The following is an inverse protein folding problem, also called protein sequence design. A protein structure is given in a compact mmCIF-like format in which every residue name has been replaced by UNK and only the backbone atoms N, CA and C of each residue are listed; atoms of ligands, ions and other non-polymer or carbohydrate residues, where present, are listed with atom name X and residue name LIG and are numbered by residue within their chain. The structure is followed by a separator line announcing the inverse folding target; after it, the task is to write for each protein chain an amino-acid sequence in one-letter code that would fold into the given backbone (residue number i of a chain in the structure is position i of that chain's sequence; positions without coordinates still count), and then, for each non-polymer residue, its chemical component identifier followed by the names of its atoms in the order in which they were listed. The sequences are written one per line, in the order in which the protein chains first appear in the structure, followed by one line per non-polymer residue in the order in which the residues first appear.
data_IF_546721977323
#
_entry.id   IF_546721977323
#
_cell.length_a   1.000
_cell.length_b   1.000
_cell.length_c   1.000
_cell.angle_alpha   90.00
_cell.angle_beta   90.00
_cell.angle_gamma   90.00
#
_symmetry.space_group_name_H-M   'P 1'
#
loop_
_entity.id
_entity.type
_entity.pdbx_description
1 polymer ?
#
# COMPACT_ATOMS: atom_id res chain seq x y z
N UNK A 1 15.49 9.42 9.00
CA UNK A 1 15.42 10.59 8.18
C UNK A 1 15.21 10.45 6.41
N UNK A 2 15.71 9.18 5.77
CA UNK A 2 15.53 8.58 4.62
C UNK A 2 13.64 7.97 4.22
N UNK A 3 13.06 7.21 5.30
CA UNK A 3 11.80 7.44 4.88
C UNK A 3 10.63 8.26 5.28
N UNK A 4 11.22 9.51 5.55
CA UNK A 4 10.70 10.66 5.79
C UNK A 4 10.19 11.63 3.92
N UNK A 5 11.89 11.04 2.92
CA UNK A 5 11.57 11.83 1.98
C UNK A 5 11.36 10.97 1.09
N UNK A 6 11.24 9.84 1.14
CA UNK A 6 10.17 8.64 0.35
C UNK A 6 9.03 8.88 0.65
N UNK A 7 8.79 9.00 1.76
CA UNK A 7 7.15 9.75 1.78
C UNK A 7 6.73 10.93 1.22
N UNK A 8 7.71 12.02 1.57
CA UNK A 8 7.36 13.03 0.54
C UNK A 8 7.54 12.57 -1.29
N UNK A 9 8.00 11.70 -1.36
CA UNK A 9 8.05 11.37 -3.36
C UNK A 9 6.80 11.18 -3.42
N UNK A 10 6.35 10.11 -2.24
CA UNK A 10 4.75 9.03 -2.73
C UNK A 10 4.10 10.56 -2.90
N UNK A 11 3.84 11.10 -1.53
CA UNK A 11 3.01 12.15 -1.44
C UNK A 11 2.68 13.59 -2.54
N UNK A 12 4.04 13.66 -3.42
CA UNK A 12 4.08 14.27 -4.65
C UNK A 12 3.66 13.50 -6.11
N UNK A 13 3.71 12.39 -5.80
CA UNK A 13 3.45 11.59 -6.85
C UNK A 13 4.42 11.21 -8.01
N UNK A 14 5.48 11.73 -7.22
CA UNK A 14 6.72 11.33 -7.80
C UNK A 14 6.74 9.37 -7.78
N UNK A 15 6.28 8.67 -8.30
CA UNK A 15 6.21 6.93 -8.24
C UNK A 15 7.84 6.48 -8.51
N UNK A 16 8.04 7.26 -9.96
CA UNK A 16 9.15 6.14 -10.23
C UNK A 16 10.06 6.26 -9.06
N UNK A 17 10.63 7.70 -9.19
CA UNK A 17 11.43 8.12 -7.63
C UNK A 17 11.50 7.32 -6.88
N UNK A 18 9.75 7.46 -6.14
CA UNK A 18 9.63 6.73 -5.03
C UNK A 18 10.10 5.22 -5.07
N UNK A 19 9.65 4.59 -6.20
CA UNK A 19 9.64 2.89 -5.80
C UNK A 19 11.65 2.49 -6.59
N UNK A 20 12.03 3.65 -7.13
CA UNK A 20 13.73 3.50 -7.24
C UNK A 20 14.18 3.00 -6.17
N UNK A 21 13.96 4.64 -5.28
CA UNK A 21 14.89 4.92 -3.85
C UNK A 21 14.27 4.11 -2.76
N UNK A 22 12.96 3.34 -2.83
CA UNK A 22 12.53 2.47 -1.76
C UNK A 22 13.40 1.18 -2.14
N UNK A 23 13.32 0.82 -3.42
CA UNK A 23 14.19 -0.53 -3.75
C UNK A 23 15.78 -0.53 -3.40
N UNK A 24 16.53 0.66 -2.86
CA UNK A 24 17.32 0.63 -2.87
C UNK A 24 17.98 1.07 -1.18
N UNK A 25 16.90 1.62 -0.67
CA UNK A 25 17.16 2.72 0.60
C UNK A 25 16.11 1.84 1.50
N UNK A 26 15.83 1.08 1.54
CA UNK A 26 14.10 0.15 2.60
C UNK A 26 14.85 -1.08 2.63
N UNK A 27 14.83 -1.46 3.99
CA UNK A 27 15.14 -2.35 4.71
C UNK A 27 15.00 -3.83 3.63
N UNK A 28 13.73 -4.04 3.59
CA UNK A 28 13.26 -5.79 2.84
C UNK A 28 14.21 -5.57 1.66
N UNK A 29 14.76 -4.94 1.44
CA UNK A 29 15.42 -5.05 -0.15
C UNK A 29 17.43 -5.29 0.53
N UNK A 30 17.47 -5.00 1.54
CA UNK A 30 19.42 -5.01 1.76
C UNK A 30 19.59 -6.46 2.07
N UNK A 31 21.11 -6.27 2.03
CA UNK A 31 21.13 -7.81 1.64
C UNK A 31 21.21 -8.02 3.65
N UNK A 32 20.64 -8.88 3.97
CA UNK A 32 21.18 -9.39 5.40
C UNK A 32 22.47 -9.56 5.90
N UNK A 33 23.22 -10.21 5.19
CA UNK A 33 24.62 -10.36 5.58
C UNK A 33 25.02 -9.22 5.94
N UNK A 34 25.31 -8.18 5.06
CA UNK A 34 26.12 -6.79 4.79
C UNK A 34 25.19 -5.56 6.19
N UNK A 35 23.96 -6.20 6.12
CA UNK A 35 22.66 -5.21 7.38
C UNK A 35 23.33 -5.68 8.41
N UNK A 36 24.15 -6.93 9.01
CA UNK A 36 24.51 -7.15 9.85
C UNK A 36 23.24 -7.34 11.20
N UNK A 37 22.36 -8.12 11.04
CA UNK A 37 21.12 -8.03 11.76
C UNK A 37 19.85 -8.69 10.55
N UNK A 38 18.65 -8.93 11.35
CA UNK A 38 17.37 -9.64 10.70
C UNK A 38 16.72 -8.17 9.57
N UNK A 39 16.75 -8.22 8.17
CA UNK A 39 15.95 -7.18 7.68
C UNK A 39 14.84 -6.94 7.74
N UNK A 40 13.75 -7.50 8.80
CA UNK A 40 12.86 -7.62 9.81
C UNK A 40 12.79 -6.55 11.04
N UNK A 41 13.94 -5.89 11.52
CA UNK A 41 14.11 -5.07 12.18
C UNK A 41 14.43 -3.75 12.04
N UNK A 42 13.99 -2.74 11.79
CA UNK A 42 14.95 -1.57 11.81
C UNK A 42 15.99 -1.05 12.54
N UNK A 43 16.72 -0.13 12.19
CA UNK A 43 17.12 0.51 12.56
C UNK A 43 17.52 1.89 12.49
N UNK A 44 17.85 3.21 13.39
CA UNK A 44 18.14 4.30 13.61
C UNK A 44 18.90 4.92 12.31
N UNK A 45 19.99 4.18 12.10
CA UNK A 45 20.67 4.45 10.92
C UNK A 45 21.38 3.46 10.22
N UNK A 46 21.77 3.07 9.24
CA UNK A 46 22.81 2.43 8.47
C UNK A 46 24.22 3.34 8.05
N UNK A 47 25.35 3.27 8.82
CA UNK A 47 26.20 3.13 8.42
C UNK A 47 27.08 3.33 6.98
N UNK A 48 27.16 4.82 6.68
CA UNK A 48 27.53 5.14 5.23
C UNK A 48 28.92 4.76 5.21
N UNK A 49 29.44 4.79 3.53
CA UNK A 49 30.36 4.72 3.04
C UNK A 49 31.22 5.78 3.85
N UNK A 50 30.54 6.62 4.29
CA UNK A 50 31.69 7.91 5.20
C UNK A 50 32.36 7.66 6.06
N UNK A 51 31.87 6.69 6.66
CA UNK A 51 32.54 6.00 7.88
C UNK A 51 33.79 5.60 8.06
N UNK A 52 34.95 6.13 8.55
CA UNK A 52 35.99 5.80 8.94
C UNK A 52 36.28 4.30 8.81
N UNK A 53 35.86 3.32 9.40
CA UNK A 53 36.15 2.34 9.48
C UNK A 53 35.14 1.79 8.69
N UNK A 54 35.71 0.99 7.38
CA UNK A 54 34.90 0.61 5.68
C UNK A 54 34.28 -0.76 6.45
N UNK A 55 34.74 -1.48 7.91
CA UNK A 55 34.52 -3.41 8.04
C UNK A 55 32.54 -2.75 8.31
N UNK A 56 32.45 -1.70 9.35
CA UNK A 56 31.14 -1.34 9.43
C UNK A 56 29.66 -0.53 8.81
N UNK A 57 30.37 -0.34 7.24
CA UNK A 57 29.54 0.21 6.10
C UNK A 57 28.37 -0.52 5.51
N UNK A 58 27.22 -0.16 5.35
CA UNK A 58 25.67 -1.10 5.37
C UNK A 58 25.35 -1.75 6.62
N UNK A 59 26.12 -1.52 7.84
CA UNK A 59 25.41 -2.24 8.71
C UNK A 59 24.64 -1.00 9.78
N UNK A 60 23.37 -2.10 10.19
CA UNK A 60 22.28 -0.89 11.01
C UNK A 60 22.86 -0.86 12.34
N UNK A 61 22.68 -0.12 12.86
CA UNK A 61 22.90 0.07 14.00
C UNK A 61 21.69 1.27 15.00
N UNK A 62 21.45 0.85 16.61
CA UNK A 62 20.46 1.15 16.97
C UNK A 62 19.26 1.08 16.87
N UNK A 63 18.55 -0.71 17.05
CA UNK A 63 17.33 -1.29 16.42
C UNK A 63 16.29 -0.57 17.33
N UNK A 64 16.38 0.37 18.01
CA UNK A 64 14.96 0.41 19.21
C UNK A 64 14.83 1.94 18.35
N UNK A 65 13.21 1.90 18.51
CA UNK A 65 12.37 3.43 18.47
C UNK A 65 13.07 4.18 17.70
N UNK A 66 13.29 3.62 15.79
CA UNK A 66 13.27 4.11 14.88
C UNK A 66 11.54 4.88 14.40
N UNK A 67 11.67 6.14 14.17
CA UNK A 67 9.87 6.69 13.06
C UNK A 67 9.72 6.23 12.08
N UNK A 68 10.80 5.10 11.57
CA UNK A 68 10.40 4.20 10.15
C UNK A 68 9.65 3.46 10.15
N UNK A 69 8.88 3.19 11.15
CA UNK A 69 7.84 2.13 11.33
C UNK A 69 6.50 3.11 10.98
N UNK A 70 6.81 3.93 11.58
CA UNK A 70 5.46 5.34 11.73
C UNK A 70 5.15 5.28 9.90
N UNK A 71 6.85 6.13 9.35
CA UNK A 71 6.84 6.15 8.03
C UNK A 71 6.27 5.63 7.25
N UNK A 72 6.66 4.21 7.44
CA UNK A 72 6.27 2.99 6.41
C UNK A 72 4.80 2.49 6.00
N UNK A 73 4.64 2.90 7.65
CA UNK A 73 2.83 2.44 8.00
C UNK A 73 2.00 4.04 7.31
N UNK A 74 2.48 5.13 7.19
CA UNK A 74 1.78 6.44 5.76
C UNK A 74 2.22 5.95 4.78
N UNK A 75 3.34 5.63 4.17
CA UNK A 75 3.18 4.93 2.63
C UNK A 75 2.76 4.10 2.49
N UNK A 76 2.66 2.91 2.92
CA UNK A 76 1.97 1.83 2.80
C UNK A 76 0.22 2.12 2.77
N UNK A 77 -0.37 2.82 3.54
CA UNK A 77 -1.46 3.27 3.72
C UNK A 77 -1.66 4.37 2.45
N UNK A 78 -0.63 5.17 1.77
CA UNK A 78 -0.86 6.07 0.24
C UNK A 78 -0.81 4.91 -0.66
N UNK A 79 0.40 3.78 -0.72
CA UNK A 79 0.51 3.28 -1.63
C UNK A 79 -0.99 1.76 -1.76
N UNK A 80 -1.33 2.19 -0.87
CA UNK A 80 -2.59 0.50 -1.07
C UNK A 80 -3.75 1.15 -0.96
N UNK A 81 -4.13 2.36 -0.41
CA UNK A 81 -5.35 2.56 -0.02
C UNK A 81 -5.71 4.08 -1.36
N UNK A 82 -4.39 5.28 -1.16
CA UNK A 82 -4.59 6.17 -0.93
C UNK A 82 -4.56 7.65 -0.04
N UNK A 83 -4.59 8.75 -0.34
CA UNK A 83 -4.59 9.46 0.28
C UNK A 83 -6.21 10.29 0.82
N UNK A 84 -7.03 10.08 0.07
CA UNK A 84 -8.61 10.52 1.23
C UNK A 84 -9.40 9.25 0.33
N UNK A 85 -9.30 8.14 0.80
CA UNK A 85 -10.56 6.81 0.31
C UNK A 85 -11.94 7.41 0.36
N UNK A 86 -12.56 8.24 1.52
CA UNK A 86 -13.84 9.27 1.93
C UNK A 86 -13.43 10.67 1.05
N UNK A 87 -14.22 10.90 0.62
CA UNK A 87 -14.91 12.10 -0.16
C UNK A 87 -15.98 12.57 -0.33
N UNK A 88 -16.46 13.64 -0.77
CA UNK A 88 -17.35 14.32 -1.40
C UNK A 88 -17.45 14.41 -2.26
N UNK A 89 -18.38 13.88 -3.43
CA UNK A 89 -18.62 14.07 -4.72
C UNK A 89 -18.57 15.28 -5.31
N UNK A 90 -19.08 15.83 -6.71
CA UNK A 90 -19.67 16.73 -6.92
C UNK A 90 -21.36 17.29 -6.69
N UNK A 91 -21.55 15.85 -6.88
CA UNK A 91 -22.94 15.87 -6.23
C UNK A 91 -23.58 15.82 -5.08
N UNK A 92 -22.50 16.22 -4.00
CA UNK A 92 -22.64 16.63 -2.47
C UNK A 92 -22.67 15.37 -1.74
N UNK A 93 -22.38 14.13 -2.59
CA UNK A 93 -22.26 12.62 -1.77
C UNK A 93 -21.36 12.59 -1.14
N UNK A 94 -21.25 11.86 0.12
CA UNK A 94 -20.19 11.09 0.81
C UNK A 94 -19.75 9.73 -0.24
N UNK A 95 -18.60 9.21 -1.00
CA UNK A 95 -18.12 8.48 -1.66
C UNK A 95 -17.01 7.78 -1.04
N UNK A 96 -16.67 6.76 -1.75
CA UNK A 96 -15.87 5.84 -1.13
C UNK A 96 -14.90 5.29 -2.54
N UNK A 97 -13.83 5.71 -2.59
CA UNK A 97 -12.78 4.77 -3.84
C UNK A 97 -11.57 4.63 -3.75
N UNK A 98 -10.93 3.95 -4.05
CA UNK A 98 -9.54 3.25 -3.91
C UNK A 98 -8.55 4.50 -4.99
N UNK A 99 -7.41 4.83 -4.88
CA UNK A 99 -6.26 4.91 -5.60
C UNK A 99 -5.17 5.37 -5.34
N UNK A 100 -4.75 3.57 -5.35
CA UNK A 100 -3.72 3.21 -5.27
C UNK A 100 -2.28 3.77 -5.56
N UNK A 101 -1.53 3.29 -5.42
CA UNK A 101 0.04 3.39 -6.23
C UNK A 101 1.02 2.49 -5.87
N UNK A 102 0.02 0.92 -6.64
CA UNK A 102 1.08 -0.23 -6.28
C UNK A 102 1.64 -0.32 -7.93
N UNK A 103 3.31 -0.45 -7.56
CA UNK A 103 3.81 -1.15 -8.91
C UNK A 103 3.38 -2.56 -9.38
N UNK A 104 3.50 -2.67 -10.68
CA UNK A 104 3.51 -4.11 -11.53
C UNK A 104 4.09 -4.97 -10.81
N UNK A 105 5.08 -5.04 -9.75
CA UNK A 105 6.35 -6.07 -9.81
C UNK A 105 5.35 -6.24 -8.25
N UNK A 106 4.87 -5.79 -7.71
CA UNK A 106 3.81 -6.31 -6.58
C UNK A 106 2.47 -7.43 -6.79
N UNK A 107 1.92 -7.06 -8.02
CA UNK A 107 0.67 -7.79 -8.40
C UNK A 107 1.58 -9.60 -8.61
N UNK A 108 0.44 -10.06 -8.41
CA UNK A 108 1.01 -12.09 -8.38
C UNK A 108 -0.41 -12.40 -9.11
N UNK A 109 -0.26 -14.01 -9.26
CA UNK A 109 -1.27 -14.52 -10.09
C UNK A 109 -2.42 -14.96 -8.26
N UNK A 110 -3.83 -14.41 -8.44
CA UNK A 110 -4.84 -15.43 -7.84
C UNK A 110 -5.09 -16.37 -7.82
N UNK A 111 -4.79 -17.60 -7.10
CA UNK A 111 -5.28 -18.67 -7.14
C UNK A 111 -6.79 -18.74 -7.34
N UNK A 112 -7.52 -18.38 -7.33
CA UNK A 112 -9.19 -17.96 -7.68
C UNK A 112 -9.55 -17.18 -8.17
N UNK A 113 -8.66 -16.92 -9.59
CA UNK A 113 -8.98 -15.81 -10.99
C UNK A 113 -8.46 -15.97 -11.99
N UNK A 114 -8.08 -16.80 -12.60
CA UNK A 114 -7.83 -17.43 -13.52
C UNK A 114 -7.47 -15.82 -14.81
N UNK A 115 -6.88 -15.54 -15.38
CA UNK A 115 -6.42 -14.38 -16.18
C UNK A 115 -6.62 -13.08 -15.92
N UNK A 116 -5.62 -12.98 -14.20
CA UNK A 116 -6.09 -11.97 -13.32
C UNK A 116 -4.71 -11.70 -12.82
N UNK A 117 -3.83 -10.48 -12.34
CA UNK A 117 -2.40 -10.69 -11.29
C UNK A 117 -4.09 -9.87 -10.50
N UNK A 118 -3.36 -9.63 -9.00
CA UNK A 118 -4.35 -9.38 -7.38
C UNK A 118 -3.09 -8.90 -6.59
N UNK A 119 -3.17 -8.07 -5.80
CA UNK A 119 -2.58 -7.87 -4.97
C UNK A 119 -3.69 -7.93 -2.95
N UNK A 120 -3.58 -8.54 -2.25
CA UNK A 120 -4.54 -8.44 -1.11
C UNK A 120 -3.50 -7.62 -0.09
N UNK A 121 -4.82 -7.25 0.61
CA UNK A 121 -4.30 -6.68 1.93
C UNK A 121 -5.78 -6.41 2.95
N UNK A 122 -5.55 -6.36 4.15
CA UNK A 122 -6.51 -6.44 5.10
C UNK A 122 -7.25 -4.10 5.20
N UNK A 123 -8.24 -4.05 4.90
CA UNK A 123 -8.35 -2.62 5.09
C UNK A 123 -9.49 -2.25 6.62
N UNK A 124 -9.10 -1.91 7.39
CA UNK A 124 -9.86 -1.57 8.75
C UNK A 124 -9.54 -2.84 9.92
N UNK A 125 -8.72 -3.73 9.50
CA UNK A 125 -8.10 -4.95 10.11
C UNK A 125 -8.93 -6.46 9.81
N UNK A 126 -10.43 -5.87 9.60
CA UNK A 126 -11.54 -6.79 9.26
C UNK A 126 -11.58 -6.69 7.97
N UNK A 127 -11.82 -5.99 7.20
CA UNK A 127 -12.30 -6.02 5.66
C UNK A 127 -11.09 -6.52 4.90
N UNK A 128 -11.10 -7.94 3.66
CA UNK A 128 -10.10 -8.07 3.08
C UNK A 128 -10.19 -7.63 1.67
N UNK A 129 -9.35 -6.63 1.02
CA UNK A 129 -9.20 -6.36 -0.15
C UNK A 129 -8.71 -6.57 -0.92
N UNK A 130 -9.08 -7.21 -2.77
CA UNK A 130 -8.27 -7.67 -3.19
C UNK A 130 -8.56 -6.72 -4.86
N UNK A 131 -7.00 -6.43 -5.22
CA UNK A 131 -7.32 -5.40 -6.33
C UNK A 131 -6.83 -6.62 -7.43
N UNK A 132 -8.10 -6.70 -8.20
CA UNK A 132 -7.62 -7.31 -10.14
C UNK A 132 -7.33 -6.51 -11.01
N UNK A 133 -6.59 -6.56 -11.93
CA UNK A 133 -6.08 -6.47 -13.08
C UNK A 133 -6.09 -7.44 -14.00
N UNK A 134 -6.24 -7.56 -15.47
CA UNK A 134 -6.30 -8.21 -16.41
C UNK A 134 -4.30 -8.05 -16.98
N UNK A 135 -4.14 -6.81 -16.51
CA UNK A 135 -2.47 -6.62 -17.13
C UNK A 135 -1.43 -6.30 -15.80
N UNK A 136 -0.38 -6.55 -16.59
CA UNK A 136 0.73 -6.03 -14.83
C UNK A 136 1.32 -5.00 -15.15
N UNK A 137 0.21 -3.91 -15.26
CA UNK A 137 0.85 -2.73 -15.06
C UNK A 137 0.66 -2.09 -13.56
N UNK A 138 1.69 -0.67 -13.62
CA UNK A 138 1.19 0.07 -12.82
C UNK A 138 -0.34 0.29 -11.92
N UNK A 139 -0.31 0.62 -10.74
CA UNK A 139 -1.63 0.90 -10.49
C UNK A 139 -1.98 2.38 -10.30
N UNK A 140 -0.75 3.09 -10.40
CA UNK A 140 -0.20 4.35 -10.06
C UNK A 140 -1.42 5.61 -9.89
N UNK A 141 -1.85 5.82 -9.11
CA UNK A 141 -3.11 7.02 -9.10
C UNK A 141 -4.44 6.63 -9.86
N UNK A 142 -4.45 5.01 -10.75
CA UNK A 142 -5.52 4.74 -11.29
C UNK A 142 -6.73 4.67 -10.15
N UNK A 143 -7.96 4.40 -10.95
CA UNK A 143 -9.27 4.32 -9.97
C UNK A 143 -10.08 3.02 -10.75
N UNK A 144 -10.51 2.44 -9.88
CA UNK A 144 -11.21 1.21 -9.81
C UNK A 144 -12.18 0.90 -11.05
N UNK A 145 -12.54 0.30 -12.14
CA UNK A 145 -13.81 0.28 -13.31
C UNK A 145 -15.03 -0.14 -12.49
N UNK A 146 -14.78 -1.02 -11.93
CA UNK A 146 -15.93 -1.81 -10.82
C UNK A 146 -15.64 -2.66 -9.56
N UNK A 147 -16.34 -2.57 -8.46
CA UNK A 147 -16.52 -3.27 -7.81
C UNK A 147 -16.81 -4.72 -7.50
N UNK A 148 -16.75 -5.56 -6.59
CA UNK A 148 -17.50 -6.43 -5.41
C UNK A 148 -17.53 -6.32 -4.34
N UNK A 149 -18.55 -6.21 -3.77
CA UNK A 149 -18.84 -5.88 -2.46
C UNK A 149 -19.36 -7.25 -1.21
N UNK A 150 -18.70 -8.22 -0.35
CA UNK A 150 -19.59 -8.76 0.18
C UNK A 150 -19.50 -8.24 1.59
N UNK A 151 -21.06 -8.74 1.89
CA UNK A 151 -21.51 -8.33 3.64
C UNK A 151 -21.35 -9.28 4.42
N UNK A 152 -20.95 -9.00 5.62
CA UNK A 152 -21.29 -10.75 6.34
C UNK A 152 -22.44 -10.87 6.50
N UNK A 153 -23.65 -10.35 5.84
CA UNK A 153 -24.85 -11.22 5.69
C UNK A 153 -24.67 -12.75 5.05
N UNK A 154 -23.93 -12.71 4.28
CA UNK A 154 -23.78 -13.21 3.14
C UNK A 154 -24.22 -12.41 1.54
N UNK A 155 -24.98 -11.25 2.06
CA UNK A 155 -25.21 -10.61 0.32
C UNK A 155 -23.81 -10.07 -0.28
N UNK A 156 -24.42 -9.84 -1.67
CA UNK A 156 -22.80 -9.13 -2.41
C UNK A 156 -23.48 -8.42 -3.56
N UNK A 157 -22.83 -7.35 -3.69
CA UNK A 157 -22.97 -5.99 -4.33
C UNK A 157 -22.16 -5.90 -5.13
N UNK A 158 -22.59 -6.11 -6.76
CA UNK A 158 -21.45 -5.81 -7.68
C UNK A 158 -21.81 -3.81 -8.17
N UNK A 159 -21.00 -2.98 -8.43
CA UNK A 159 -21.30 -1.65 -8.08
C UNK A 159 -20.53 -1.10 -9.50
N UNK A 160 -20.23 -0.45 -10.63
CA UNK A 160 -19.97 -0.23 -11.99
C UNK A 160 -19.54 1.26 -11.45
N UNK A 161 -18.23 1.32 -11.96
CA UNK A 161 -17.62 2.69 -11.90
C UNK A 161 -16.51 2.78 -10.77
N UNK A 162 -15.98 3.85 -10.36
CA UNK A 162 -14.57 4.19 -9.61
C UNK A 162 -14.94 4.47 -8.65
N UNK A 163 -16.39 4.84 -7.86
CA UNK A 163 -16.40 4.66 -6.45
C UNK A 163 -17.72 3.95 -6.11
N UNK A 164 -17.85 3.67 -4.80
CA UNK A 164 -18.95 2.78 -4.08
C UNK A 164 -19.73 4.56 -3.34
N UNK A 165 -21.00 3.88 -3.63
CA UNK A 165 -21.77 5.08 -3.04
C UNK A 165 -21.91 5.38 -1.66
N UNK A 166 -22.98 6.15 -0.60
CA UNK A 166 -22.86 6.74 0.20
C UNK A 166 -23.10 5.77 0.89
N UNK A 167 -24.43 4.58 0.90
CA UNK A 167 -24.72 3.63 1.60
C UNK A 167 -23.57 2.79 1.91
N UNK A 168 -22.59 2.75 1.12
CA UNK A 168 -21.70 1.17 1.16
C UNK A 168 -20.58 2.46 1.87
N UNK A 169 -20.36 3.66 1.88
CA UNK A 169 -19.67 4.34 2.48
C UNK A 169 -19.20 4.52 3.94
N UNK A 170 -20.64 4.62 3.87
CA UNK A 170 -20.76 4.79 5.37
C UNK A 170 -20.51 3.46 6.31
N UNK A 171 -21.22 2.17 5.41
CA UNK A 171 -20.93 0.73 6.00
C UNK A 171 -20.01 0.65 6.82
N UNK A 172 -18.75 0.97 5.36
CA UNK A 172 -17.28 0.67 5.49
C UNK A 172 -16.85 1.40 6.64
N UNK A 173 -17.02 2.41 6.93
CA UNK A 173 -16.78 3.24 7.89
C UNK A 173 -16.99 2.57 9.00
N UNK A 174 -18.26 1.73 9.45
CA UNK A 174 -18.70 0.97 10.80
C UNK A 174 -18.25 -0.38 11.00
N UNK A 175 -17.13 -0.75 10.17
CA UNK A 175 -16.26 -2.12 9.69
C UNK A 175 -17.04 -3.60 9.98
N UNK A 176 -18.23 -3.61 10.67
CA UNK A 176 -18.98 -4.69 11.17
C UNK A 176 -19.61 -5.34 9.90
N UNK A 177 -19.93 -4.29 8.75
CA UNK A 177 -21.20 -4.51 7.87
C UNK A 177 -20.37 -5.69 6.66
N UNK A 178 -19.17 -5.22 6.53
CA UNK A 178 -18.74 -5.57 5.24
C UNK A 178 -17.75 -6.54 5.37
N UNK A 179 -17.40 -7.81 4.99
CA UNK A 179 -16.27 -8.79 5.10
C UNK A 179 -15.49 -8.16 3.89
N UNK A 180 -15.59 -8.19 2.49
CA UNK A 180 -14.36 -8.22 1.55
C UNK A 180 -14.83 -7.07 0.33
N UNK A 181 -14.12 -6.82 -0.20
CA UNK A 181 -13.72 -5.21 -0.74
C UNK A 181 -12.89 -5.99 -2.21
N UNK A 182 -13.44 -6.62 -2.93
CA UNK A 182 -12.77 -6.49 -4.63
C UNK A 182 -12.88 -5.65 -5.84
N UNK A 183 -11.41 -4.76 -6.18
CA UNK A 183 -11.74 -3.89 -6.74
C UNK A 183 -10.80 -3.96 -8.18
N UNK A 184 -11.78 -3.99 -9.14
CA UNK A 184 -10.79 -4.25 -10.67
C UNK A 184 -10.63 -3.10 -11.33
N UNK A 185 -9.41 -3.13 -11.67
CA UNK A 185 -8.31 -1.83 -12.44
C UNK A 185 -8.77 -2.67 -13.93
#
# INVERSE_FOLDING_TARGET
MAYKYYLELLRKGLHDEFFTEMRQGMLPFFNDTTYGRSILECSSFVASSSFEDPSVVGQGFLPRLSGSTAEFMSMWTLMMIGPSPFFISEDGNLVFGFKPSVPSWLLRHPATADGFYSIQFKFFTSIDVVYYTKTMRNLYGTRPQRYTVGLRDGSRLDIDGATLPSDLALRLRRVVFVQFIHAYY
#
